data_IF_689841365036
#
_entry.id   IF_689841365036
#
_cell.length_a   1.000
_cell.length_b   1.000
_cell.length_c   1.000
_cell.angle_alpha   90.00
_cell.angle_beta   90.00
_cell.angle_gamma   90.00
#
_symmetry.space_group_name_H-M   'P 1'
#
loop_
_entity.id
_entity.type
_entity.pdbx_description
1 polymer ?
#
# COMPACT_ATOMS: atom_id res chain seq x y z
N UNK A 1 -0.81 -10.40 10.60
CA UNK A 1 -1.75 -10.81 9.91
C UNK A 1 -3.11 -10.99 10.69
N UNK A 2 -3.39 -11.60 11.62
CA UNK A 2 -4.19 -11.52 12.89
C UNK A 2 -4.93 -10.16 12.71
N UNK A 3 -3.86 -9.33 13.18
CA UNK A 3 -4.35 -8.02 13.64
C UNK A 3 -5.45 -7.29 12.69
N UNK A 4 -4.95 -7.23 11.66
CA UNK A 4 -5.19 -6.46 10.45
C UNK A 4 -6.61 -7.71 9.78
N UNK A 5 -6.78 -8.91 10.33
CA UNK A 5 -7.60 -9.52 9.40
C UNK A 5 -7.77 -9.81 7.77
N UNK A 6 -6.46 -10.23 7.46
CA UNK A 6 -5.89 -10.27 6.36
C UNK A 6 -6.19 -11.32 5.62
N UNK A 7 -6.85 -11.76 4.49
CA UNK A 7 -7.36 -12.89 3.97
C UNK A 7 -7.08 -13.61 2.60
N UNK A 8 -7.10 -14.22 1.92
CA UNK A 8 -7.36 -14.65 0.72
C UNK A 8 -7.81 -13.98 -0.18
N UNK A 9 -8.95 -13.28 0.08
CA UNK A 9 -9.48 -11.93 -0.85
C UNK A 9 -8.77 -10.65 -0.78
N UNK A 10 -8.02 -10.28 0.15
CA UNK A 10 -7.20 -8.78 0.35
C UNK A 10 -6.23 -9.28 -0.63
N UNK A 11 -5.25 -7.79 -1.05
CA UNK A 11 -4.82 -7.62 -2.25
C UNK A 11 -3.47 -6.58 -1.77
N UNK A 12 -1.75 -6.89 -1.42
CA UNK A 12 -1.07 -5.90 -1.21
C UNK A 12 -0.48 -5.18 -1.85
N UNK A 13 -0.55 -4.42 -2.12
CA UNK A 13 0.85 -3.18 -2.66
C UNK A 13 2.08 -3.54 -2.49
N UNK A 14 2.98 -4.06 -3.17
CA UNK A 14 4.27 -3.89 -2.44
C UNK A 14 5.24 -2.56 -3.26
N UNK A 15 5.16 -1.68 -2.09
CA UNK A 15 5.72 -0.09 -2.52
C UNK A 15 7.03 0.17 -1.73
N UNK A 16 7.24 -1.14 -0.73
CA UNK A 16 8.66 -0.90 -0.21
C UNK A 16 9.80 -1.69 -0.93
N UNK A 17 10.38 -0.78 -1.22
CA UNK A 17 12.02 -1.71 -1.31
C UNK A 17 12.13 -2.86 -0.82
N UNK A 18 12.58 -4.17 -1.80
CA UNK A 18 13.27 -4.92 -1.50
C UNK A 18 14.64 -5.20 -0.49
N UNK A 19 14.90 -3.74 -0.27
CA UNK A 19 16.16 -3.86 0.29
C UNK A 19 15.83 -3.21 1.52
N UNK A 20 14.52 -2.66 1.86
CA UNK A 20 13.94 -2.68 3.50
C UNK A 20 13.16 -3.66 4.35
N UNK A 21 13.22 -3.70 5.09
CA UNK A 21 12.66 -4.70 6.31
C UNK A 21 11.26 -4.92 5.99
N UNK A 22 10.15 -3.55 6.13
CA UNK A 22 8.91 -3.60 5.59
C UNK A 22 8.54 -4.57 4.34
N UNK A 23 9.21 -4.44 2.96
CA UNK A 23 9.42 -5.48 2.30
C UNK A 23 9.39 -7.40 2.60
N UNK A 24 9.78 -7.55 3.67
CA UNK A 24 9.48 -8.99 4.17
C UNK A 24 8.18 -9.44 4.63
N UNK A 25 7.72 -8.33 4.72
CA UNK A 25 6.17 -8.60 5.53
C UNK A 25 5.37 -8.69 4.03
N UNK A 26 5.53 -7.58 3.46
CA UNK A 26 4.81 -7.38 2.19
C UNK A 26 4.68 -8.66 1.58
N UNK A 27 6.13 -9.64 1.32
CA UNK A 27 5.76 -11.11 0.70
C UNK A 27 5.11 -12.25 1.43
N UNK A 28 6.21 -12.30 2.81
CA UNK A 28 5.69 -13.56 3.42
C UNK A 28 4.40 -13.23 4.35
N UNK A 29 4.21 -12.06 4.81
CA UNK A 29 2.83 -11.84 5.26
C UNK A 29 1.72 -11.68 4.72
N UNK A 30 1.70 -11.52 3.03
CA UNK A 30 0.85 -11.87 2.22
C UNK A 30 0.66 -13.05 1.71
N UNK A 31 1.57 -13.59 1.33
CA UNK A 31 1.31 -14.50 0.55
C UNK A 31 0.99 -16.09 1.75
N UNK A 32 1.48 -15.62 3.14
CA UNK A 32 1.10 -16.95 4.60
C UNK A 32 -0.63 -16.66 4.37
N UNK A 33 -1.04 -15.86 4.72
CA UNK A 33 -2.70 -15.37 4.18
C UNK A 33 -3.01 -15.81 3.05
N UNK A 34 -2.32 -16.39 2.14
CA UNK A 34 -2.92 -16.39 0.65
C UNK A 34 -3.78 -15.44 -0.16
N UNK A 35 -3.21 -13.95 0.48
CA UNK A 35 -3.43 -12.85 -0.51
C UNK A 35 -2.81 -12.75 -1.68
N UNK A 36 -2.68 -11.70 -2.12
CA UNK A 36 -2.15 -11.22 -3.41
C UNK A 36 -1.00 -10.30 -3.21
N UNK A 37 -0.26 -10.47 -3.75
CA UNK A 37 0.87 -9.56 -3.76
C UNK A 37 1.02 -8.74 -5.42
N UNK A 38 0.05 -7.28 -5.13
CA UNK A 38 0.61 -6.64 -6.36
C UNK A 38 1.78 -5.89 -5.88
N UNK A 39 2.64 -6.15 -7.27
CA UNK A 39 4.46 -5.40 -7.66
C UNK A 39 4.04 -4.15 -8.72
N UNK A 40 4.23 -3.50 -8.10
CA UNK A 40 5.07 -1.84 -9.19
C UNK A 40 6.11 -2.40 -10.36
N UNK A 41 6.09 -1.76 -11.47
CA UNK A 41 6.90 -1.99 -12.43
C UNK A 41 8.21 -1.61 -11.66
N UNK A 42 9.28 -2.20 -12.19
CA UNK A 42 10.53 -1.20 -11.93
C UNK A 42 11.06 -0.11 -11.97
N UNK A 43 10.60 -0.07 -13.34
CA UNK A 43 10.94 2.02 -13.97
C UNK A 43 9.91 2.81 -13.46
N UNK A 44 8.77 2.53 -12.91
CA UNK A 44 8.12 3.38 -12.53
C UNK A 44 7.62 3.33 -11.20
N UNK A 45 8.83 2.00 -9.80
CA UNK A 45 7.82 1.81 -8.39
C UNK A 45 7.84 3.14 -7.30
N UNK A 46 8.59 3.86 -8.14
CA UNK A 46 8.41 5.28 -7.47
C UNK A 46 6.96 6.56 -7.89
N UNK A 47 6.41 6.24 -8.24
CA UNK A 47 5.35 6.68 -8.98
C UNK A 47 3.86 6.75 -8.33
N UNK A 48 3.41 7.55 -8.08
CA UNK A 48 1.86 7.66 -7.39
C UNK A 48 0.85 7.33 -8.13
N UNK A 49 1.35 7.67 -9.34
CA UNK A 49 0.22 7.68 -10.38
C UNK A 49 0.48 6.27 -11.06
N UNK A 50 1.48 5.34 -10.86
CA UNK A 50 1.21 3.81 -10.99
C UNK A 50 0.94 2.94 -10.04
N UNK A 51 0.97 3.47 -9.11
CA UNK A 51 0.32 2.98 -7.78
C UNK A 51 -0.75 3.11 -7.81
N UNK A 52 -1.54 4.27 -8.18
CA UNK A 52 -3.17 4.55 -8.10
C UNK A 52 -3.52 3.41 -9.07
N UNK A 53 -3.03 3.46 -10.51
CA UNK A 53 -3.35 2.70 -11.74
C UNK A 53 -3.37 1.30 -10.80
N UNK A 54 -2.41 0.45 -10.28
CA UNK A 54 -2.45 -0.38 -10.06
C UNK A 54 -3.50 -0.93 -8.54
N UNK A 55 -3.68 -0.23 -8.13
CA UNK A 55 -4.72 -0.43 -6.98
C UNK A 55 -6.00 0.07 -7.31
N UNK A 56 -6.46 0.54 -8.43
CA UNK A 56 -7.84 0.68 -8.95
C UNK A 56 -7.63 -1.01 -9.88
N UNK A 57 -6.75 -1.18 -10.69
CA UNK A 57 -6.53 -2.26 -11.68
C UNK A 57 -7.02 -3.67 -11.42
N UNK A 58 -6.36 -3.42 -9.83
CA UNK A 58 -6.31 -4.90 -8.59
C UNK A 58 -6.89 -4.86 -7.90
N UNK A 59 -7.86 -3.33 -7.11
CA UNK A 59 -8.58 -3.71 -6.17
C UNK A 59 -7.74 -4.00 -4.98
N UNK A 60 -6.73 -3.03 -4.76
CA UNK A 60 -5.68 -3.15 -3.36
C UNK A 60 -6.29 -2.64 -2.20
N UNK A 61 -6.33 -3.56 -1.32
CA UNK A 61 -7.27 -3.40 -0.25
C UNK A 61 -6.34 -3.29 1.22
N UNK A 62 -4.73 -3.03 0.85
CA UNK A 62 -4.17 -3.21 2.07
C UNK A 62 -2.53 -1.81 1.61
N UNK A 63 -2.00 -1.90 2.16
CA UNK A 63 -0.78 -0.38 2.01
C UNK A 63 0.12 -1.00 3.27
N UNK A 64 0.67 -1.30 2.75
CA UNK A 64 2.41 -0.95 3.65
C UNK A 64 3.78 -0.64 3.62
N UNK A 65 3.58 0.59 4.54
CA UNK A 65 5.05 1.45 3.81
C UNK A 65 5.50 2.69 4.78
N UNK A 66 6.71 3.07 4.31
CA UNK A 66 6.69 4.34 5.35
C UNK A 66 5.85 5.87 4.94
N UNK A 67 5.71 6.31 5.61
CA UNK A 67 4.37 7.54 6.14
C UNK A 67 4.91 8.55 4.98
N UNK A 68 5.84 8.73 4.18
CA UNK A 68 6.04 9.72 2.99
C UNK A 68 5.62 8.87 1.87
N UNK A 69 6.10 7.87 1.72
CA UNK A 69 5.32 7.25 0.39
C UNK A 69 3.73 7.20 0.31
N UNK A 70 2.75 7.29 1.51
CA UNK A 70 1.70 7.22 1.62
C UNK A 70 1.05 8.61 1.56
N UNK A 71 2.02 9.50 2.12
CA UNK A 71 1.35 10.96 1.66
C UNK A 71 1.28 11.14 0.30
N UNK A 72 2.51 10.79 -0.85
CA UNK A 72 2.79 10.49 -1.86
C UNK A 72 1.50 10.30 -2.74
N UNK A 73 0.91 9.29 -2.14
CA UNK A 73 -0.46 8.32 -3.01
C UNK A 73 -1.83 9.00 -2.37
N UNK A 74 -1.54 9.25 -1.19
CA UNK A 74 -3.03 9.90 -0.36
C UNK A 74 -2.82 11.78 -1.43
N UNK A 75 -2.17 12.45 -1.70
CA UNK A 75 -2.14 13.40 -2.19
C UNK A 75 -2.55 13.60 -3.66
N UNK A 76 -1.68 12.28 -4.77
CA UNK A 76 -2.25 12.07 -5.28
C UNK A 76 -3.60 11.73 -5.95
N UNK A 77 -4.27 11.18 -4.96
CA UNK A 77 -5.38 10.09 -4.85
C UNK A 77 -6.61 11.56 -4.76
N UNK A 78 -6.06 12.58 -4.13
CA UNK A 78 -7.17 13.45 -3.58
C UNK A 78 -7.60 14.37 -4.68
N UNK A 79 -6.59 14.33 -6.17
CA UNK A 79 -6.94 15.16 -6.92
C UNK A 79 -7.77 14.05 -8.43
N UNK A 80 -8.03 12.65 -7.77
CA UNK A 80 -8.95 12.24 -8.93
C UNK A 80 -10.38 11.40 -8.45
N UNK A 81 -11.08 11.11 -8.98
CA UNK A 81 -12.58 10.37 -8.22
C UNK A 81 -12.53 9.61 -7.76
N UNK A 82 -12.64 9.74 -6.71
CA UNK A 82 -12.33 7.71 -5.59
C UNK A 82 -13.11 6.64 -5.86
N UNK A 83 -12.24 5.81 -6.49
CA UNK A 83 -12.49 4.88 -6.85
C UNK A 83 -12.13 3.85 -5.13
N UNK A 84 -12.46 2.18 -5.51
CA UNK A 84 -12.35 1.39 -4.50
C UNK A 84 -11.29 1.56 -3.18
N UNK A 85 -11.55 1.70 -2.18
CA UNK A 85 -10.67 2.08 -0.91
C UNK A 85 -9.81 1.17 -0.10
N UNK A 86 -8.51 1.48 0.39
CA UNK A 86 -7.97 0.86 1.12
C UNK A 86 -8.81 0.54 2.53
N UNK A 87 -8.62 -0.85 2.85
CA UNK A 87 -9.20 -0.96 4.28
C UNK A 87 -7.98 -0.95 5.27
N UNK A 88 -6.75 -0.72 5.01
CA UNK A 88 -6.09 -0.84 6.16
C UNK A 88 -4.62 -0.16 5.25
N UNK A 89 -4.06 0.73 6.07
CA UNK A 89 -3.08 1.19 5.65
C UNK A 89 -1.85 1.10 6.87
N UNK A 90 -0.69 0.21 6.96
CA UNK A 90 0.53 0.11 7.52
C UNK A 90 1.59 1.04 7.56
N UNK A 91 1.80 2.11 9.02
CA UNK A 91 2.94 2.87 8.50
C UNK A 91 3.97 3.20 9.37
N UNK A 92 4.98 2.70 9.09
CA UNK A 92 5.76 2.73 10.11
C UNK A 92 7.36 2.89 9.28
N UNK A 93 8.51 3.02 10.48
CA UNK A 93 10.01 3.77 9.95
C UNK A 93 10.20 4.72 9.88
N UNK A 94 9.28 6.05 10.16
CA UNK A 94 9.13 7.12 10.58
C UNK A 94 7.71 7.67 10.84
N UNK A 95 7.97 9.21 11.87
CA UNK A 95 6.87 9.83 12.06
C UNK A 95 5.55 9.84 11.28
N UNK A 96 4.66 9.41 11.75
CA UNK A 96 3.15 9.74 11.03
C UNK A 96 2.81 10.86 11.18
N UNK A 97 2.40 11.53 10.47
CA UNK A 97 1.65 13.12 10.27
C UNK A 97 0.32 12.78 10.63
N UNK A 98 0.02 13.49 11.89
CA UNK A 98 -1.53 13.67 12.31
C UNK A 98 -2.89 14.18 11.47
N UNK A 99 -2.03 14.93 10.32
CA UNK A 99 -3.07 15.16 9.36
C UNK A 99 -3.43 14.32 8.17
N UNK A 100 -2.30 13.09 8.12
CA UNK A 100 -2.47 11.89 7.45
C UNK A 100 -3.40 11.23 7.06
N UNK A 101 -4.14 10.58 8.53
CA UNK A 101 -5.70 10.00 8.44
C UNK A 101 -6.51 10.50 7.59
N UNK A 102 -6.49 11.68 7.90
CA UNK A 102 -7.58 12.92 7.10
C UNK A 102 -7.77 13.04 5.43
N UNK A 103 -6.73 12.78 4.94
CA UNK A 103 -6.62 12.46 3.68
C UNK A 103 -6.69 11.38 3.34
N UNK A 104 -6.57 10.29 3.96
CA UNK A 104 -6.87 8.79 3.38
C UNK A 104 -8.09 8.13 2.79
#
# INVERSE_FOLDING_TARGET
NERIGLTAGDRVLAVSSLSFDLSVWDVFGTLAAGAALVVPDPETERDPGHWSDLADAHGVTVWNSVPALFELYTEHRGQHERRAGLRVAMLSGDWVPLSLPERA
#
